data_IF_583952432313
#
_entry.id   IF_583952432313
#
_cell.length_a   1.000
_cell.length_b   1.000
_cell.length_c   1.000
_cell.angle_alpha   90.00
_cell.angle_beta   90.00
_cell.angle_gamma   90.00
#
_symmetry.space_group_name_H-M   'P 1'
#
loop_
_entity.id
_entity.type
_entity.pdbx_description
1 polymer ?
#
# COMPACT_ATOMS: atom_id res chain seq x y z
N UNK A 1 -29.25 -0.18 -0.02
CA UNK A 1 -30.57 0.82 -0.29
C UNK A 1 -30.08 1.93 -0.47
N UNK A 2 -29.38 2.68 0.58
CA UNK A 2 -28.67 4.25 1.26
C UNK A 2 -27.67 4.13 0.79
N UNK A 3 -27.23 5.85 0.35
CA UNK A 3 -25.34 5.50 0.54
C UNK A 3 -25.94 7.10 1.30
N UNK A 4 -24.66 7.67 1.35
CA UNK A 4 -24.56 8.89 2.04
C UNK A 4 -23.94 10.01 1.11
N UNK A 5 -24.78 11.03 0.97
CA UNK A 5 -24.82 12.07 -0.28
C UNK A 5 -23.67 13.32 0.27
N UNK A 6 -24.29 13.77 1.39
CA UNK A 6 -23.40 14.99 1.78
C UNK A 6 -23.86 15.22 3.30
N UNK A 7 -23.03 16.24 3.70
CA UNK A 7 -22.45 16.59 5.20
C UNK A 7 -23.22 18.24 4.57
N UNK A 8 -23.77 18.92 5.56
CA UNK A 8 -24.16 20.08 5.80
C UNK A 8 -24.06 20.96 6.29
N UNK A 9 -23.83 22.37 6.28
CA UNK A 9 -22.53 23.37 7.02
C UNK A 9 -23.47 24.44 7.09
N UNK A 10 -23.62 25.48 7.94
CA UNK A 10 -23.90 26.94 7.63
C UNK A 10 -22.59 27.72 8.15
N UNK A 11 -22.42 28.52 7.06
CA UNK A 11 -21.08 29.85 7.23
C UNK A 11 -21.66 31.30 7.05
N UNK A 12 -21.12 31.46 7.85
CA UNK A 12 -21.25 33.58 8.00
C UNK A 12 -20.20 34.45 6.42
N UNK A 13 -19.61 33.88 5.86
CA UNK A 13 -18.89 34.05 4.81
C UNK A 13 -18.47 33.48 3.87
N UNK A 14 -19.08 33.07 2.31
CA UNK A 14 -19.23 32.12 1.96
C UNK A 14 -17.55 32.17 1.21
N UNK A 15 -17.01 32.91 1.01
CA UNK A 15 -15.97 33.24 0.08
C UNK A 15 -14.66 32.88 0.84
N UNK A 16 -14.76 33.17 2.15
CA UNK A 16 -13.79 32.61 3.08
C UNK A 16 -13.78 31.23 3.56
N UNK A 17 -14.88 30.67 3.40
CA UNK A 17 -15.01 29.21 3.59
C UNK A 17 -14.51 28.32 2.33
N UNK A 18 -15.22 29.38 1.66
CA UNK A 18 -14.61 28.70 0.13
C UNK A 18 -12.74 28.57 -0.09
N UNK A 19 -12.52 29.89 0.37
CA UNK A 19 -11.00 29.31 0.50
C UNK A 19 -9.77 28.59 1.29
N UNK A 20 -10.70 28.83 2.48
CA UNK A 20 -10.20 27.71 3.42
C UNK A 20 -10.51 25.95 3.11
N UNK A 21 -11.74 25.68 2.86
CA UNK A 21 -12.28 24.54 2.18
C UNK A 21 -11.32 23.95 0.98
N UNK A 22 -11.32 24.91 0.27
CA UNK A 22 -9.95 24.58 -1.27
C UNK A 22 -8.53 24.42 -0.57
N UNK A 23 -7.91 24.32 0.64
CA UNK A 23 -6.92 24.15 1.04
C UNK A 23 -6.78 22.93 1.13
N UNK A 24 -7.87 22.49 1.44
CA UNK A 24 -7.81 20.65 1.96
C UNK A 24 -8.16 19.88 0.60
N UNK A 25 -8.06 20.52 -0.55
CA UNK A 25 -8.73 20.01 -1.93
C UNK A 25 -10.27 20.22 -2.03
N UNK A 26 -11.13 20.68 -1.40
CA UNK A 26 -12.17 20.51 -1.94
C UNK A 26 -12.65 21.23 -3.05
N UNK A 27 -13.45 21.11 -3.87
CA UNK A 27 -13.65 21.77 -5.24
C UNK A 27 -15.35 21.87 -5.19
N UNK A 28 -15.39 23.35 -5.46
CA UNK A 28 -16.79 23.66 -5.77
C UNK A 28 -17.47 23.33 -7.28
N UNK A 29 -18.31 22.47 -7.22
CA UNK A 29 -19.04 22.04 -8.34
C UNK A 29 -20.33 22.34 -8.85
N UNK A 30 -21.14 22.82 -7.97
CA UNK A 30 -22.54 23.52 -7.75
C UNK A 30 -22.56 24.73 -7.42
N UNK A 31 -23.62 25.77 -7.12
CA UNK A 31 -24.00 26.66 -6.94
C UNK A 31 -25.06 27.57 -7.25
N UNK A 32 -25.83 27.80 -5.93
CA UNK A 32 -27.53 28.82 -6.56
C UNK A 32 -27.34 29.93 -5.31
N UNK A 33 -27.90 30.98 -5.71
CA UNK A 33 -28.20 32.18 -5.35
C UNK A 33 -29.51 32.72 -5.07
N UNK A 34 -30.23 32.66 -4.18
CA UNK A 34 -31.23 33.76 -4.09
C UNK A 34 -31.27 35.02 -4.55
N UNK A 35 -32.20 35.31 -5.24
CA UNK A 35 -32.15 36.68 -6.09
C UNK A 35 -32.27 37.87 -5.08
N UNK A 36 -33.02 38.05 -4.08
CA UNK A 36 -33.05 38.22 -2.78
C UNK A 36 -32.02 38.64 -2.18
N UNK A 37 -31.13 38.08 -2.45
CA UNK A 37 -29.51 38.04 -1.29
C UNK A 37 -29.86 37.38 -0.12
N UNK A 38 -30.95 36.54 0.46
CA UNK A 38 -31.22 36.40 1.35
C UNK A 38 -30.19 35.25 2.01
N UNK A 39 -29.96 34.53 1.08
CA UNK A 39 -28.70 33.02 1.10
C UNK A 39 -28.12 32.77 -0.32
N UNK A 40 -27.04 32.11 0.02
CA UNK A 40 -26.44 31.56 -0.81
C UNK A 40 -25.62 30.09 -0.78
N UNK A 41 -25.78 29.25 -1.46
CA UNK A 41 -26.00 27.62 -1.17
C UNK A 41 -24.69 27.40 -2.47
N UNK A 42 -23.49 26.69 -1.86
CA UNK A 42 -22.39 26.54 -2.35
C UNK A 42 -22.39 24.73 -1.89
N UNK A 43 -22.64 23.96 -3.49
CA UNK A 43 -22.04 22.29 -2.93
C UNK A 43 -20.32 22.26 -3.60
N UNK A 44 -19.15 21.71 -2.24
CA UNK A 44 -17.77 21.35 -2.90
C UNK A 44 -17.73 19.66 -2.83
N UNK A 45 -16.66 19.29 -3.39
CA UNK A 45 -16.51 17.70 -3.95
C UNK A 45 -15.20 17.73 -3.23
N UNK A 46 -15.13 16.70 -2.61
CA UNK A 46 -13.55 15.77 -2.26
C UNK A 46 -14.05 14.46 -2.43
N UNK A 47 -12.98 14.02 -2.94
CA UNK A 47 -12.73 12.50 -3.33
C UNK A 47 -14.52 11.58 -3.21
N UNK A 48 -15.48 12.47 -3.93
CA UNK A 48 -16.81 11.95 -3.93
C UNK A 48 -17.50 11.59 -2.53
N UNK A 49 -16.76 12.32 -1.24
CA UNK A 49 -17.97 13.17 -0.61
C UNK A 49 -18.38 14.70 -0.47
N UNK A 50 -19.34 14.89 -0.64
CA UNK A 50 -19.95 16.49 -0.77
C UNK A 50 -20.10 16.95 0.42
N UNK A 51 -19.69 18.60 0.53
CA UNK A 51 -20.02 19.41 1.58
C UNK A 51 -20.84 20.60 1.08
N UNK A 52 -21.99 20.79 1.11
CA UNK A 52 -23.52 21.57 1.08
C UNK A 52 -23.01 23.03 2.26
N UNK A 53 -22.75 24.01 1.69
CA UNK A 53 -22.49 25.49 2.63
C UNK A 53 -23.76 26.33 2.56
N UNK A 54 -24.48 26.39 3.26
CA UNK A 54 -25.34 27.65 3.67
C UNK A 54 -24.87 28.71 4.20
N UNK A 55 -24.86 29.83 3.57
CA UNK A 55 -24.29 31.20 4.07
C UNK A 55 -25.90 32.16 4.01
N UNK A 56 -25.91 32.06 4.99
CA UNK A 56 -27.62 33.40 5.37
C UNK A 56 -26.90 34.73 5.84
N UNK A 57 -27.51 35.31 4.87
CA UNK A 57 -27.57 37.25 5.77
C UNK A 57 -27.99 37.19 6.52
N UNK A 58 -29.07 36.67 7.25
CA UNK A 58 -29.40 36.75 9.11
C UNK A 58 -29.21 35.77 9.11
N UNK A 59 -28.33 35.40 9.96
CA UNK A 59 -27.45 34.04 10.73
C UNK A 59 -27.45 34.09 12.23
N UNK A 60 -27.60 32.74 12.67
CA UNK A 60 -27.56 32.71 14.40
C UNK A 60 -25.90 32.39 14.39
N UNK A 61 -25.05 32.62 15.45
CA UNK A 61 -24.00 32.61 15.64
C UNK A 61 -23.56 30.82 16.21
N UNK A 62 -22.73 30.49 15.88
CA UNK A 62 -21.90 28.84 16.04
C UNK A 62 -22.34 28.94 18.00
N UNK A 63 -23.11 27.84 18.48
CA UNK A 63 -23.14 27.96 20.41
C UNK A 63 -21.46 27.94 20.65
N UNK A 64 -21.94 28.71 21.60
CA UNK A 64 -20.03 28.33 22.37
C UNK A 64 -19.95 27.07 22.86
N UNK A 65 -21.07 26.15 23.25
CA UNK A 65 -20.81 24.90 23.53
C UNK A 65 -20.05 23.83 22.31
N UNK A 66 -20.24 24.16 21.02
CA UNK A 66 -19.81 23.87 19.83
C UNK A 66 -18.90 24.23 19.45
N UNK A 67 -17.96 24.83 20.04
CA UNK A 67 -16.71 25.57 19.64
C UNK A 67 -15.32 24.61 20.52
N UNK A 68 -15.70 23.63 21.25
CA UNK A 68 -15.06 22.47 21.58
C UNK A 68 -15.10 20.98 21.91
N UNK A 69 -14.97 20.00 22.02
CA UNK A 69 -14.84 18.34 21.76
C UNK A 69 -15.68 18.53 23.04
N UNK A 70 -15.14 19.08 24.25
CA UNK A 70 -15.45 18.76 25.82
C UNK A 70 -16.82 19.33 26.62
N UNK A 71 -17.15 20.56 25.71
CA UNK A 71 -18.43 20.77 25.67
C UNK A 71 -19.47 20.13 24.64
N UNK A 72 -19.28 20.40 23.65
CA UNK A 72 -20.35 19.96 22.92
C UNK A 72 -20.51 18.65 22.55
N UNK A 73 -19.35 17.47 22.92
CA UNK A 73 -20.12 15.47 23.11
C UNK A 73 -21.18 15.46 24.01
N UNK A 74 -21.90 16.28 25.29
CA UNK A 74 -22.69 15.98 25.49
C UNK A 74 -24.11 16.69 25.46
N UNK A 75 -24.06 17.26 23.96
CA UNK A 75 -25.14 17.93 23.91
C UNK A 75 -25.31 17.67 22.38
N UNK A 76 -27.21 16.97 22.68
CA UNK A 76 -27.43 15.95 21.43
C UNK A 76 -27.00 16.97 19.75
N UNK A 77 -27.10 16.18 18.61
CA UNK A 77 -26.89 16.30 17.33
C UNK A 77 -25.60 15.89 16.62
N UNK A 78 -25.73 16.76 15.25
CA UNK A 78 -24.43 16.35 15.09
C UNK A 78 -23.05 17.50 15.68
N UNK A 79 -22.20 16.90 15.55
CA UNK A 79 -20.65 17.25 16.20
C UNK A 79 -19.71 17.88 15.59
N UNK A 80 -19.48 17.42 14.59
CA UNK A 80 -18.41 17.56 13.19
C UNK A 80 -18.50 16.37 12.30
N UNK A 81 -17.36 16.93 11.22
CA UNK A 81 -16.95 15.23 10.42
C UNK A 81 -15.72 15.40 10.10
N UNK A 82 -14.89 14.22 9.62
CA UNK A 82 -14.12 14.30 9.53
C UNK A 82 -13.14 13.77 8.56
N UNK A 83 -12.02 14.54 8.34
CA UNK A 83 -11.26 14.56 7.39
C UNK A 83 -10.40 13.08 6.88
N UNK A 84 -9.95 12.24 6.65
CA UNK A 84 -8.97 11.03 6.88
C UNK A 84 -7.95 11.26 6.17
N UNK A 85 -6.35 11.10 7.06
CA UNK A 85 -5.26 11.16 6.02
C UNK A 85 -4.47 10.01 6.40
N UNK A 86 -3.40 9.87 5.15
CA UNK A 86 -2.70 8.52 5.85
C UNK A 86 -2.04 8.51 6.93
N UNK A 87 -1.12 9.88 7.29
CA UNK A 87 -0.38 10.09 8.70
C UNK A 87 -0.82 11.19 9.24
N UNK A 88 -0.80 10.92 10.49
CA UNK A 88 -1.09 12.05 11.44
C UNK A 88 -0.34 13.22 11.25
N UNK A 89 0.99 12.88 11.59
CA UNK A 89 2.04 14.21 11.90
C UNK A 89 2.69 14.53 10.67
N UNK A 90 2.22 13.45 9.51
CA UNK A 90 2.33 14.75 8.42
C UNK A 90 1.54 15.54 8.10
N UNK A 91 0.24 15.44 8.24
CA UNK A 91 -1.05 16.08 8.29
C UNK A 91 -1.33 17.42 9.26
N UNK A 92 -0.55 17.12 10.88
CA UNK A 92 -0.05 18.38 11.55
C UNK A 92 0.65 19.15 10.95
N UNK A 93 1.83 18.58 10.80
CA UNK A 93 2.76 19.53 10.24
C UNK A 93 2.30 20.94 8.68
N UNK A 94 1.35 19.63 8.03
CA UNK A 94 1.31 20.84 7.13
C UNK A 94 0.13 21.86 7.28
N UNK A 95 -0.79 21.66 8.46
CA UNK A 95 -1.53 22.49 9.42
C UNK A 95 -1.15 23.47 10.23
N UNK A 96 0.05 23.54 10.92
CA UNK A 96 1.13 24.65 11.09
C UNK A 96 1.61 25.20 10.22
N UNK A 97 2.16 24.63 8.98
CA UNK A 97 3.21 25.62 8.04
C UNK A 97 2.05 26.29 7.41
N UNK A 98 0.61 25.94 7.26
CA UNK A 98 -0.24 26.84 6.16
C UNK A 98 -1.04 27.70 7.05
N UNK A 99 -0.91 27.86 8.29
CA UNK A 99 -1.39 28.48 9.87
C UNK A 99 -2.73 28.83 9.43
N UNK A 100 -2.97 27.28 9.42
CA UNK A 100 -4.79 26.64 9.49
C UNK A 100 -5.01 26.66 10.95
N UNK A 101 -3.61 26.23 11.90
CA UNK A 101 -4.15 26.63 13.77
C UNK A 101 -2.87 27.20 14.00
N UNK A 102 -2.41 27.40 15.17
CA UNK A 102 -1.28 27.92 15.91
C UNK A 102 -0.83 26.64 16.45
N UNK A 103 -1.43 26.01 17.22
CA UNK A 103 -1.42 24.53 18.14
C UNK A 103 -1.94 23.30 17.57
N UNK A 104 -1.42 22.56 17.64
CA UNK A 104 -2.28 20.67 17.72
C UNK A 104 -1.72 19.53 18.52
N UNK A 105 -2.36 19.36 19.13
CA UNK A 105 -2.11 18.38 19.83
C UNK A 105 -2.50 16.85 19.23
N UNK A 106 -2.16 16.09 18.80
CA UNK A 106 -2.33 14.63 18.86
C UNK A 106 -2.82 13.89 20.02
N UNK A 107 -4.00 13.60 19.64
CA UNK A 107 -4.72 12.48 20.65
C UNK A 107 -5.27 11.31 19.98
N UNK A 108 -4.96 10.35 21.03
CA UNK A 108 -5.04 8.87 20.58
C UNK A 108 -6.40 8.57 21.22
N UNK A 109 -7.75 8.36 20.36
CA UNK A 109 -9.14 7.97 20.75
C UNK A 109 -9.32 7.01 21.12
N UNK A 110 -10.12 6.89 22.25
CA UNK A 110 -11.07 5.27 22.87
C UNK A 110 -10.60 4.41 21.73
N UNK A 111 -10.81 4.61 20.92
CA UNK A 111 -11.33 3.35 19.69
C UNK A 111 -9.69 2.88 19.00
N UNK A 112 -8.29 3.55 19.78
CA UNK A 112 -7.00 3.48 19.51
C UNK A 112 -6.20 4.10 18.45
N UNK A 113 -6.99 5.40 17.62
CA UNK A 113 -6.57 6.03 16.08
C UNK A 113 -6.55 7.69 16.94
N UNK A 114 -5.12 7.76 16.28
CA UNK A 114 -4.55 9.60 16.15
C UNK A 114 -5.44 10.28 15.71
N UNK A 115 -5.48 11.28 16.32
CA UNK A 115 -6.33 12.16 15.59
C UNK A 115 -5.87 13.88 16.40
N UNK A 116 -6.44 14.90 15.28
CA UNK A 116 -6.56 16.07 16.26
C UNK A 116 -8.06 16.60 15.36
N UNK A 117 -8.17 17.99 15.95
CA UNK A 117 -9.22 18.68 15.63
C UNK A 117 -8.76 19.97 15.35
N UNK A 118 -9.00 20.96 14.01
CA UNK A 118 -8.62 22.16 13.50
C UNK A 118 -10.93 23.06 13.74
N UNK A 119 -10.42 24.07 13.31
CA UNK A 119 -11.43 24.90 13.02
C UNK A 119 -11.42 25.37 11.56
N UNK A 120 -13.27 25.63 11.52
CA UNK A 120 -12.89 26.38 9.91
C UNK A 120 -13.20 28.06 10.33
N UNK A 121 -13.51 28.74 9.42
CA UNK A 121 -13.40 30.18 9.91
C UNK A 121 -14.54 30.72 10.52
N UNK A 122 -15.64 30.07 10.82
CA UNK A 122 -16.39 29.94 11.23
C UNK A 122 -17.04 29.46 12.81
N UNK A 123 -15.13 28.71 13.46
CA UNK A 123 -15.48 27.99 14.83
C UNK A 123 -15.34 26.52 14.35
N UNK A 124 -16.16 25.90 13.61
CA UNK A 124 -16.63 24.52 13.28
C UNK A 124 -15.40 23.27 13.42
N UNK A 125 -16.10 22.48 14.16
CA UNK A 125 -14.94 21.41 14.39
C UNK A 125 -15.17 20.28 13.35
N UNK A 126 -13.72 20.35 12.27
CA UNK A 126 -13.03 19.61 11.43
C UNK A 126 -12.29 18.58 12.24
N UNK A 127 -12.57 17.29 12.51
CA UNK A 127 -11.58 16.12 12.55
C UNK A 127 -10.85 15.57 11.66
N UNK A 128 -9.27 15.86 11.57
CA UNK A 128 -8.29 15.08 10.83
C UNK A 128 -7.79 14.01 12.29
N UNK A 129 -8.16 13.12 11.14
CA UNK A 129 -8.09 11.74 11.94
C UNK A 129 -7.20 10.95 10.72
N UNK A 130 -6.06 9.94 11.52
CA UNK A 130 -5.53 9.29 10.58
C UNK A 130 -6.57 8.02 10.09
N UNK A 131 -6.52 8.07 9.20
CA UNK A 131 -7.62 7.15 8.00
C UNK A 131 -6.38 5.60 8.78
N UNK A 132 -7.43 4.61 8.70
CA UNK A 132 -6.66 2.92 8.51
C UNK A 132 -6.14 3.31 7.33
N UNK A 133 -5.12 3.32 7.09
CA UNK A 133 -4.20 2.66 5.89
C UNK A 133 -5.19 1.39 5.75
N UNK A 134 -4.71 1.13 4.39
CA UNK A 134 -5.41 -0.16 4.34
C UNK A 134 -4.11 -1.32 4.65
N UNK A 135 -4.23 -1.28 6.06
CA UNK A 135 -3.59 -2.15 6.80
C UNK A 135 -3.97 -3.38 6.62
N UNK A 136 -4.20 -4.52 5.57
CA UNK A 136 -3.68 -5.62 6.14
C UNK A 136 -3.76 -5.93 7.32
N UNK A 137 -4.85 -6.75 7.84
CA UNK A 137 -4.71 -6.87 9.45
C UNK A 137 -3.91 -7.70 9.71
N UNK A 138 -2.48 -7.21 10.01
CA UNK A 138 -1.79 -7.84 10.22
C UNK A 138 -1.07 -7.20 11.42
N UNK A 139 -1.10 -7.81 12.91
CA UNK A 139 -0.98 -7.85 14.11
C UNK A 139 0.79 -7.99 13.68
N UNK A 140 1.37 -6.95 15.16
CA UNK A 140 2.67 -7.06 15.04
C UNK A 140 3.63 -8.09 15.10
N UNK A 141 3.45 -9.20 15.45
CA UNK A 141 3.68 -10.14 15.31
C UNK A 141 4.43 -10.86 13.96
N UNK A 142 2.99 -11.05 13.02
CA UNK A 142 2.99 -10.89 11.42
C UNK A 142 4.19 -10.17 10.50
N UNK A 143 3.96 -8.59 11.15
CA UNK A 143 4.82 -7.64 11.25
C UNK A 143 6.48 -8.19 11.11
N UNK A 144 6.47 -8.09 12.46
CA UNK A 144 8.11 -8.37 12.84
C UNK A 144 8.66 -9.72 12.15
N UNK A 145 7.98 -10.98 11.96
CA UNK A 145 8.19 -12.19 10.89
C UNK A 145 8.61 -11.46 9.30
N UNK A 146 7.83 -10.66 8.73
CA UNK A 146 8.09 -10.37 7.67
C UNK A 146 9.50 -9.26 7.54
N UNK A 147 9.20 -8.44 8.37
CA UNK A 147 10.53 -7.70 8.47
C UNK A 147 11.74 -8.28 8.62
N UNK A 148 11.39 -9.65 9.59
CA UNK A 148 12.95 -10.86 8.98
C UNK A 148 13.55 -11.12 8.56
N UNK A 149 12.62 -11.89 7.66
CA UNK A 149 12.61 -12.34 6.55
C UNK A 149 13.20 -11.20 4.86
N UNK A 150 12.63 -10.20 5.32
CA UNK A 150 13.15 -8.89 4.35
C UNK A 150 14.92 -8.72 4.76
N UNK A 151 14.83 -8.74 6.14
CA UNK A 151 16.17 -7.86 6.51
C UNK A 151 17.20 -9.60 6.48
N UNK A 152 16.78 -10.50 6.45
CA UNK A 152 17.57 -11.97 5.97
C UNK A 152 18.19 -11.92 4.98
N UNK A 153 17.21 -11.44 4.24
CA UNK A 153 17.61 -12.01 2.69
C UNK A 153 18.15 -10.48 1.78
N UNK A 154 17.68 -9.25 2.66
CA UNK A 154 19.21 -8.16 2.53
C UNK A 154 20.46 -8.72 2.46
N UNK A 155 20.39 -9.50 3.85
CA UNK A 155 21.45 -9.63 4.25
C UNK A 155 22.90 -10.72 3.97
N UNK A 156 21.67 -11.46 2.59
CA UNK A 156 22.45 -12.73 1.64
C UNK A 156 23.61 -11.61 0.62
N UNK A 157 23.44 -10.80 0.27
CA UNK A 157 23.54 -9.64 -0.64
C UNK A 157 23.35 -10.84 -2.09
N UNK A 158 22.05 -11.03 -2.37
CA UNK A 158 21.77 -11.41 -3.77
C UNK A 158 21.42 -10.27 -4.50
N UNK A 159 20.84 -9.30 -3.62
CA UNK A 159 20.29 -8.51 -4.84
C UNK A 159 20.89 -6.89 -4.38
N UNK A 160 22.03 -7.05 -3.90
CA UNK A 160 23.07 -5.68 -3.18
C UNK A 160 23.67 -5.23 -4.83
N UNK A 161 23.85 -6.36 -5.82
CA UNK A 161 24.64 -5.91 -7.36
C UNK A 161 23.74 -5.91 -8.17
N UNK A 162 22.19 -6.13 -8.39
CA UNK A 162 21.36 -6.07 -9.08
C UNK A 162 20.69 -5.10 -9.42
N UNK A 163 21.05 -4.88 -10.91
CA UNK A 163 20.11 -3.27 -11.46
C UNK A 163 18.95 -3.31 -11.93
N UNK A 164 18.28 -4.47 -11.93
CA UNK A 164 16.91 -4.63 -12.48
C UNK A 164 15.92 -5.28 -11.31
N UNK A 165 16.40 -5.62 -10.40
CA UNK A 165 15.64 -6.14 -9.57
C UNK A 165 16.05 -5.11 -8.16
N UNK A 166 15.16 -5.09 -7.29
CA UNK A 166 15.37 -4.21 -6.33
C UNK A 166 14.48 -4.72 -4.87
N UNK A 167 14.85 -4.33 -3.80
CA UNK A 167 14.68 -4.92 -2.25
C UNK A 167 13.23 -4.21 -2.20
N UNK A 168 12.73 -3.63 -3.22
CA UNK A 168 11.64 -2.71 -2.81
C UNK A 168 10.43 -4.08 -3.48
N UNK A 169 11.21 -4.89 -4.83
CA UNK A 169 9.75 -5.84 -5.12
C UNK A 169 10.27 -7.12 -4.17
N UNK A 170 10.84 -7.56 -4.04
CA UNK A 170 11.35 -8.37 -2.93
C UNK A 170 10.32 -8.04 -2.08
N UNK A 171 10.98 -7.23 -1.02
CA UNK A 171 9.59 -7.03 0.11
C UNK A 171 8.42 -6.99 -0.12
N UNK A 172 7.58 -6.24 -1.40
CA UNK A 172 6.48 -6.51 -1.36
C UNK A 172 6.02 -7.73 -1.93
N UNK A 173 6.71 -8.47 -2.48
CA UNK A 173 6.52 -10.19 -2.91
C UNK A 173 6.81 -10.63 -1.49
N UNK A 174 7.41 -10.77 -0.98
CA UNK A 174 6.88 -11.50 0.57
C UNK A 174 5.97 -10.77 1.34
N UNK A 175 5.49 -9.29 1.59
CA UNK A 175 4.21 -9.47 2.09
C UNK A 175 3.19 -10.08 1.12
N UNK A 176 2.68 -10.04 0.16
CA UNK A 176 1.55 -10.28 -0.69
C UNK A 176 1.64 -11.66 -0.16
N UNK A 177 2.97 -13.02 -0.11
CA UNK A 177 2.84 -13.81 -0.05
C UNK A 177 2.15 -14.26 1.20
N UNK A 178 2.85 -13.44 2.30
CA UNK A 178 2.32 -13.63 3.79
C UNK A 178 0.39 -13.57 4.07
N UNK A 179 -0.24 -12.05 2.92
CA UNK A 179 -1.01 -11.79 3.49
C UNK A 179 -1.56 -13.16 2.50
N UNK A 180 -1.84 -13.40 1.40
CA UNK A 180 -2.02 -14.11 0.68
C UNK A 180 -2.32 -15.45 1.08
N UNK A 181 -1.22 -16.41 1.70
CA UNK A 181 -1.21 -17.53 3.02
C UNK A 181 -1.65 -17.18 4.22
N UNK A 182 -1.93 -16.34 4.85
CA UNK A 182 -3.23 -16.08 5.90
C UNK A 182 -4.16 -16.22 5.72
N UNK A 183 -5.25 -15.58 4.46
CA UNK A 183 -6.19 -15.72 4.02
C UNK A 183 -6.59 -16.86 3.50
N UNK A 184 -5.20 -17.88 2.91
CA UNK A 184 -5.86 -19.31 2.27
C UNK A 184 -5.31 -20.00 3.19
N UNK A 185 -5.25 -19.92 4.84
CA UNK A 185 -5.27 -20.77 5.61
C UNK A 185 -3.95 -21.69 5.74
N UNK A 186 -2.30 -21.05 5.23
CA UNK A 186 -1.21 -21.95 5.07
C UNK A 186 -1.25 -22.15 6.92
N UNK A 187 -0.35 -23.37 6.86
CA UNK A 187 0.16 -23.94 8.48
C UNK A 187 1.45 -23.01 8.44
N UNK A 188 1.73 -23.08 9.40
CA UNK A 188 3.26 -22.45 10.26
C UNK A 188 4.69 -22.84 9.14
N UNK A 189 4.57 -24.13 8.76
CA UNK A 189 5.39 -24.74 7.38
C UNK A 189 5.06 -24.23 6.21
N UNK A 190 3.86 -24.32 6.19
CA UNK A 190 3.74 -23.54 4.23
C UNK A 190 3.94 -22.35 4.53
N UNK A 191 3.70 -21.50 5.92
CA UNK A 191 3.98 -20.24 5.50
C UNK A 191 5.57 -19.53 5.29
N UNK A 192 6.42 -20.62 6.18
CA UNK A 192 7.67 -20.02 6.26
C UNK A 192 7.88 -20.80 4.54
N UNK A 193 8.03 -21.86 4.27
CA UNK A 193 8.53 -22.05 2.78
C UNK A 193 8.13 -21.10 1.82
N UNK A 194 6.64 -20.78 2.02
CA UNK A 194 5.89 -19.95 1.03
C UNK A 194 6.80 -18.11 1.03
N UNK A 195 7.09 -17.71 2.23
CA UNK A 195 8.16 -16.37 2.68
C UNK A 195 9.68 -16.51 2.13
N UNK A 196 10.24 -17.95 2.09
CA UNK A 196 11.92 -18.43 1.85
C UNK A 196 11.57 -18.52 0.29
N UNK A 197 10.72 -18.78 -0.56
CA UNK A 197 10.42 -18.98 -1.82
C UNK A 197 10.38 -17.76 -2.30
N UNK A 198 9.86 -16.97 -1.94
CA UNK A 198 9.31 -15.03 -2.54
C UNK A 198 10.56 -14.40 -2.02
N UNK A 199 11.34 -14.31 -0.67
CA UNK A 199 12.79 -13.88 -1.20
C UNK A 199 13.41 -14.43 -1.70
N UNK A 200 13.78 -15.38 -1.69
CA UNK A 200 14.96 -15.86 -3.01
C UNK A 200 14.39 -15.98 -4.67
N UNK A 201 13.21 -16.10 -4.99
CA UNK A 201 12.33 -16.40 -6.11
C UNK A 201 13.31 -15.54 -7.09
N UNK A 202 14.09 -14.31 -7.27
CA UNK A 202 14.66 -13.51 -8.25
C UNK A 202 15.87 -13.83 -8.04
N UNK A 203 16.39 -14.34 -7.31
CA UNK A 203 18.10 -14.43 -6.63
C UNK A 203 18.99 -14.77 -7.94
N UNK A 204 18.20 -15.63 -8.91
CA UNK A 204 18.77 -16.11 -10.02
C UNK A 204 18.97 -14.91 -11.11
N UNK A 205 18.50 -13.39 -11.44
CA UNK A 205 18.84 -12.82 -11.87
C UNK A 205 20.16 -12.35 -12.28
N UNK A 206 20.56 -12.33 -13.59
CA UNK A 206 21.70 -11.45 -13.85
C UNK A 206 21.85 -10.59 -14.70
N UNK A 207 20.73 -10.23 -15.42
CA UNK A 207 20.13 -8.46 -16.34
C UNK A 207 21.25 -8.89 -17.64
N UNK A 208 21.09 -10.59 -17.97
CA UNK A 208 20.84 -11.02 -19.29
C UNK A 208 20.06 -12.31 -19.76
N UNK A 209 19.06 -12.26 -18.87
CA UNK A 209 18.41 -13.74 -18.50
C UNK A 209 17.86 -14.02 -19.48
N UNK A 210 17.44 -14.92 -20.34
CA UNK A 210 16.42 -14.98 -21.01
C UNK A 210 15.46 -15.93 -20.81
N UNK A 211 14.19 -16.59 -21.10
CA UNK A 211 13.15 -17.31 -20.56
C UNK A 211 13.38 -18.12 -20.15
N UNK A 212 12.88 -18.55 -18.88
CA UNK A 212 13.25 -19.45 -17.72
C UNK A 212 14.78 -19.63 -17.24
N UNK A 213 16.23 -19.30 -17.63
CA UNK A 213 16.99 -18.89 -17.13
C UNK A 213 16.98 -18.92 -15.69
N UNK A 214 16.46 -17.53 -15.34
CA UNK A 214 16.94 -17.13 -13.52
C UNK A 214 15.96 -17.97 -12.78
N UNK A 215 14.91 -18.21 -12.96
CA UNK A 215 13.96 -19.63 -12.08
C UNK A 215 14.82 -20.60 -11.95
N UNK A 216 15.90 -21.26 -12.90
CA UNK A 216 16.04 -22.33 -12.76
C UNK A 216 17.56 -21.43 -11.99
N UNK A 217 18.16 -20.83 -12.39
CA UNK A 217 19.53 -20.54 -11.65
C UNK A 217 19.00 -20.06 -10.06
N UNK A 218 18.26 -19.25 -9.96
CA UNK A 218 17.48 -19.15 -8.49
C UNK A 218 17.61 -20.25 -7.99
N UNK A 219 16.40 -21.44 -8.38
CA UNK A 219 16.87 -22.58 -7.33
C UNK A 219 18.18 -23.36 -6.95
N UNK A 220 19.02 -23.21 -8.70
CA UNK A 220 19.98 -23.93 -7.89
C UNK A 220 20.74 -22.81 -6.56
N UNK A 221 20.61 -21.38 -6.96
CA UNK A 221 21.54 -20.63 -5.79
C UNK A 221 20.83 -20.67 -4.41
N UNK A 222 19.57 -20.90 -4.34
CA UNK A 222 18.78 -21.08 -3.55
C UNK A 222 19.04 -21.98 -2.53
N UNK A 223 19.18 -23.32 -3.34
CA UNK A 223 20.21 -24.50 -3.03
C UNK A 223 21.63 -24.54 -2.44
N UNK A 224 22.35 -24.15 -3.11
CA UNK A 224 23.50 -23.78 -2.46
C UNK A 224 23.50 -22.95 -1.12
N UNK A 225 22.82 -22.05 -1.10
CA UNK A 225 22.96 -21.16 -0.12
C UNK A 225 22.48 -22.01 1.10
N UNK A 226 21.66 -23.19 1.10
CA UNK A 226 21.07 -23.63 2.55
C UNK A 226 21.75 -25.01 2.65
N UNK A 227 22.11 -25.27 1.46
CA UNK A 227 23.44 -26.57 1.89
C UNK A 227 24.55 -25.83 2.63
N UNK A 228 25.10 -24.56 2.06
CA UNK A 228 26.23 -23.85 3.10
C UNK A 228 26.24 -23.33 4.18
N UNK A 229 24.75 -23.36 4.18
CA UNK A 229 23.97 -23.08 5.60
C UNK A 229 22.99 -23.67 6.55
N UNK A 230 23.27 -24.59 6.92
CA UNK A 230 22.78 -25.53 7.78
C UNK A 230 22.30 -24.78 8.88
N UNK A 231 22.56 -23.55 9.44
CA UNK A 231 22.32 -23.12 10.68
C UNK A 231 21.81 -21.69 10.47
N UNK A 232 20.72 -21.70 9.29
CA UNK A 232 20.57 -20.42 8.65
C UNK A 232 19.49 -19.92 9.42
N UNK A 233 19.37 -18.43 8.75
CA UNK A 233 18.37 -17.62 9.21
C UNK A 233 16.87 -17.78 9.20
N UNK A 234 16.59 -18.29 8.42
CA UNK A 234 15.16 -19.38 7.55
C UNK A 234 14.61 -19.98 8.42
N UNK A 235 15.38 -20.61 8.96
CA UNK A 235 15.05 -22.13 9.46
C UNK A 235 14.64 -23.13 8.95
N UNK A 236 15.16 -23.13 7.26
CA UNK A 236 14.99 -24.18 6.72
C UNK A 236 15.56 -25.30 6.43
N UNK A 237 15.27 -26.42 6.64
CA UNK A 237 15.97 -27.85 7.08
C UNK A 237 16.37 -28.28 5.13
N UNK A 238 17.04 -29.26 5.52
CA UNK A 238 17.71 -29.87 4.38
C UNK A 238 16.91 -31.05 3.16
N UNK A 239 16.01 -31.59 3.91
CA UNK A 239 14.64 -31.79 3.26
C UNK A 239 13.73 -30.82 2.55
N UNK A 240 13.42 -30.24 3.26
CA UNK A 240 13.10 -28.76 2.58
C UNK A 240 13.28 -28.29 1.33
N UNK A 241 14.42 -28.20 1.41
CA UNK A 241 15.55 -27.54 0.02
C UNK A 241 14.76 -27.83 -1.35
N UNK A 242 14.39 -28.98 -1.67
CA UNK A 242 13.93 -29.32 -2.97
C UNK A 242 12.61 -28.81 -3.16
N UNK A 243 11.83 -28.44 -2.00
CA UNK A 243 10.26 -27.91 -2.26
C UNK A 243 10.59 -26.45 -2.88
N UNK A 244 11.23 -25.57 -1.81
CA UNK A 244 12.21 -24.02 -2.26
C UNK A 244 12.56 -24.71 -3.82
N UNK A 245 13.04 -25.56 -4.05
CA UNK A 245 13.91 -25.32 -6.01
C UNK A 245 12.48 -25.73 -6.88
N UNK A 246 11.57 -26.13 -6.27
CA UNK A 246 10.75 -26.58 -7.46
C UNK A 246 9.80 -25.32 -6.97
N UNK A 247 9.25 -24.35 -6.31
CA UNK A 247 8.52 -23.52 -6.26
C UNK A 247 8.95 -22.07 -6.51
N UNK A 248 10.34 -22.16 -6.43
CA UNK A 248 11.27 -21.03 -6.98
C UNK A 248 11.40 -21.28 -8.87
N UNK A 249 11.70 -21.97 -9.38
CA UNK A 249 11.82 -22.73 -10.53
C UNK A 249 10.57 -22.28 -10.99
N UNK A 250 9.30 -23.01 -9.90
CA UNK A 250 7.96 -22.62 -11.22
C UNK A 250 7.53 -21.44 -11.53
N UNK A 251 8.14 -20.32 -10.57
CA UNK A 251 7.71 -18.84 -10.53
C UNK A 251 7.21 -18.08 -12.01
N UNK A 252 8.04 -18.63 -12.75
CA UNK A 252 8.21 -17.95 -13.94
C UNK A 252 7.59 -18.56 -15.14
N UNK A 253 7.14 -19.97 -14.91
CA UNK A 253 6.89 -21.07 -15.67
C UNK A 253 5.40 -20.24 -16.52
N UNK A 254 5.46 -20.05 -18.05
CA UNK A 254 4.49 -20.16 -18.64
C UNK A 254 3.27 -20.54 -18.49
N UNK A 255 2.02 -20.98 -17.86
CA UNK A 255 1.26 -21.54 -18.04
C UNK A 255 0.24 -21.83 -19.49
N UNK A 256 0.21 -23.29 -19.82
CA UNK A 256 -1.17 -23.07 -21.02
C UNK A 256 -2.09 -22.15 -20.90
N UNK A 257 -3.04 -22.49 -19.54
CA UNK A 257 -4.10 -21.48 -19.78
C UNK A 257 -3.80 -20.39 -18.28
N UNK A 258 -3.95 -19.03 -18.64
CA UNK A 258 -3.88 -18.03 -17.95
C UNK A 258 -4.68 -18.41 -16.32
N UNK A 259 -3.99 -17.81 -15.03
CA UNK A 259 -4.68 -18.27 -13.93
C UNK A 259 -5.26 -19.65 -13.23
N UNK A 260 -4.64 -20.85 -14.22
CA UNK A 260 -4.79 -21.88 -14.02
C UNK A 260 -3.09 -22.57 -13.93
N UNK A 261 -3.11 -23.45 -12.77
CA UNK A 261 -1.79 -23.85 -12.26
C UNK A 261 -1.40 -25.17 -13.79
N UNK A 262 -0.70 -24.83 -14.40
CA UNK A 262 0.44 -26.08 -15.00
C UNK A 262 1.02 -27.10 -14.13
N UNK A 263 -0.19 -28.45 -13.89
CA UNK A 263 0.42 -29.46 -12.53
C UNK A 263 1.25 -30.30 -13.52
N UNK A 264 1.29 -30.66 -14.80
CA UNK A 264 2.28 -31.62 -15.33
C UNK A 264 3.52 -30.91 -15.07
N UNK A 265 4.19 -29.72 -15.32
CA UNK A 265 5.09 -29.09 -15.40
C UNK A 265 5.67 -28.90 -13.65
N UNK A 266 4.72 -28.90 -13.02
CA UNK A 266 4.93 -29.08 -11.28
C UNK A 266 5.28 -30.45 -11.08
N UNK A 267 5.06 -31.48 -11.97
CA UNK A 267 5.22 -33.05 -11.47
C UNK A 267 6.66 -33.13 -11.80
N UNK A 268 7.08 -32.28 -13.27
CA UNK A 268 8.35 -32.58 -13.67
C UNK A 268 9.49 -32.20 -13.05
N UNK A 269 9.24 -30.71 -12.27
CA UNK A 269 9.76 -30.37 -11.31
C UNK A 269 10.14 -31.17 -9.77
N UNK A 270 9.07 -31.35 -9.33
CA UNK A 270 9.36 -32.57 -8.36
C UNK A 270 10.31 -33.21 -8.30
N UNK A 271 9.86 -34.42 -9.82
CA UNK A 271 11.25 -35.08 -10.16
C UNK A 271 12.14 -34.71 -10.57
N UNK A 272 12.56 -33.40 -11.12
CA UNK A 272 14.03 -32.92 -10.93
C UNK A 272 15.01 -32.87 -9.80
N UNK A 273 13.92 -31.95 -8.89
CA UNK A 273 14.75 -31.55 -8.12
C UNK A 273 14.72 -32.42 -6.45
N UNK A 274 14.05 -33.84 -6.68
CA UNK A 274 13.93 -35.07 -6.16
C UNK A 274 13.36 -34.51 -4.94
N UNK A 275 11.98 -33.65 -4.78
CA UNK A 275 10.89 -33.27 -3.94
C UNK A 275 9.87 -34.58 -3.60
N UNK A 276 9.80 -34.46 -2.44
CA UNK A 276 8.64 -35.38 -1.39
C UNK A 276 7.33 -35.61 -2.20
N UNK A 277 7.30 -36.31 -2.99
CA UNK A 277 6.15 -36.21 -4.25
C UNK A 277 4.67 -36.61 -2.93
N UNK A 278 4.75 -36.80 -1.71
CA UNK A 278 3.35 -36.71 -1.00
C UNK A 278 3.54 -35.50 -0.24
N UNK A 279 3.68 -34.38 -1.25
CA UNK A 279 4.24 -32.91 -0.64
C UNK A 279 3.31 -32.35 -1.77
N UNK A 280 2.33 -33.04 -2.93
CA UNK A 280 2.02 -32.58 -4.43
C UNK A 280 1.17 -31.33 -4.44
N UNK A 281 0.69 -31.02 -3.03
CA UNK A 281 -1.15 -30.45 -2.63
C UNK A 281 -0.20 -29.58 -1.93
N UNK A 282 1.04 -28.94 -1.47
CA UNK A 282 1.21 -28.05 -0.71
C UNK A 282 2.21 -27.50 -1.30
N UNK A 283 3.06 -28.05 -2.91
CA UNK A 283 4.14 -27.69 -3.69
C UNK A 283 3.01 -26.84 -4.40
N UNK A 284 1.65 -27.59 -4.96
CA UNK A 284 0.60 -26.93 -5.92
C UNK A 284 0.62 -25.26 -5.45
N UNK A 285 0.06 -25.11 -3.90
CA UNK A 285 -0.68 -24.24 -2.90
C UNK A 285 0.79 -23.61 -3.02
N UNK A 286 1.84 -23.33 -2.92
CA UNK A 286 3.22 -23.13 -2.48
C UNK A 286 3.36 -22.24 -3.83
N UNK A 287 3.68 -22.78 -4.89
CA UNK A 287 3.56 -22.26 -6.35
C UNK A 287 2.21 -20.84 -6.72
N UNK A 288 0.77 -22.03 -6.49
CA UNK A 288 -0.17 -20.76 -6.93
C UNK A 288 -0.15 -19.31 -5.92
N UNK A 289 0.70 -19.42 -4.80
CA UNK A 289 0.56 -18.05 -4.25
C UNK A 289 1.94 -17.38 -3.98
N UNK A 290 2.93 -18.04 -4.66
CA UNK A 290 4.29 -16.84 -4.85
C UNK A 290 3.77 -16.36 -6.25
N UNK A 291 3.01 -17.04 -7.49
CA UNK A 291 3.00 -16.52 -8.56
C UNK A 291 1.98 -15.27 -8.34
N UNK A 292 1.23 -15.58 -7.82
CA UNK A 292 -0.07 -14.69 -7.41
C UNK A 292 0.37 -13.57 -6.65
N UNK A 293 1.33 -13.18 -5.75
CA UNK A 293 2.08 -12.80 -4.74
C UNK A 293 2.67 -11.45 -5.93
N UNK A 294 3.75 -12.66 -6.82
CA UNK A 294 4.56 -11.75 -7.97
C UNK A 294 3.63 -10.68 -8.95
N UNK A 295 2.66 -11.59 -9.22
CA UNK A 295 1.53 -10.87 -10.14
C UNK A 295 0.91 -9.54 -9.13
N UNK A 296 0.76 -9.57 -8.06
CA UNK A 296 0.30 -8.45 -7.57
C UNK A 296 1.10 -7.10 -7.18
N UNK A 297 2.48 -7.54 -7.27
CA UNK A 297 3.46 -6.57 -7.50
C UNK A 297 3.71 -5.80 -8.56
N UNK A 298 3.03 -6.56 -9.80
CA UNK A 298 3.03 -5.78 -11.10
C UNK A 298 2.31 -4.56 -11.03
N UNK A 299 1.39 -3.97 -10.24
CA UNK A 299 0.86 -2.54 -10.08
C UNK A 299 2.07 -1.57 -9.74
N UNK A 300 3.41 -1.93 -9.97
CA UNK A 300 4.92 -1.22 -9.92
C UNK A 300 4.39 -0.85 -11.21
N UNK A 301 3.98 -1.09 -12.19
CA UNK A 301 4.22 -0.70 -13.36
C UNK A 301 2.59 0.09 -13.90
N UNK A 302 2.28 1.02 -14.81
CA UNK A 302 1.85 1.68 -15.28
C UNK A 302 1.48 1.05 -16.83
N UNK A 303 2.78 1.00 -17.55
CA UNK A 303 2.12 0.55 -18.97
C UNK A 303 2.66 -0.95 -18.87
N UNK A 304 3.80 -1.23 -19.79
CA UNK A 304 4.36 -2.20 -20.28
C UNK A 304 4.34 -3.36 -19.03
N UNK A 305 3.78 -4.59 -18.52
CA UNK A 305 4.10 -5.38 -17.28
C UNK A 305 3.42 -5.11 -16.09
N UNK A 306 2.24 -3.95 -16.51
CA UNK A 306 0.80 -3.71 -15.60
C UNK A 306 0.21 -5.43 -15.41
N UNK A 307 -0.74 -5.54 -13.98
CA UNK A 307 -1.13 -6.48 -13.76
C UNK A 307 -2.39 -6.75 -14.52
N UNK A 308 -2.26 -8.14 -14.77
CA UNK A 308 -3.90 -8.37 -15.96
C UNK A 308 -4.16 -9.76 -14.71
N UNK A 309 -5.44 -9.06 -14.47
CA UNK A 309 -6.26 -9.97 -13.00
C UNK A 309 -6.59 -11.65 -13.50
N UNK A 310 -6.17 -11.40 -14.87
CA UNK A 310 -6.24 -12.94 -15.36
C UNK A 310 -5.34 -13.87 -15.20
N UNK A 311 -4.06 -13.36 -15.06
CA UNK A 311 -2.99 -14.02 -14.43
C UNK A 311 -2.98 -14.32 -13.05
N UNK A 312 -4.50 -13.89 -12.24
CA UNK A 312 -4.28 -14.66 -10.66
C UNK A 312 -4.71 -15.68 -10.32
N UNK A 313 -5.10 -16.39 -9.95
CA UNK A 313 -5.46 -18.39 -9.42
C UNK A 313 -5.73 -18.12 -8.35
N UNK A 314 -5.64 -17.62 -7.42
CA UNK A 314 -6.30 -17.90 -6.06
C UNK A 314 -7.19 -17.05 -5.91
N UNK A 315 -8.43 -17.24 -4.54
CA UNK A 315 -9.54 -16.45 -5.52
C UNK A 315 -9.38 -14.70 -3.59
N UNK A 316 -8.21 -15.41 -2.97
CA UNK A 316 -7.72 -14.26 -2.27
C UNK A 316 -6.92 -13.34 -2.98
N UNK A 317 -6.12 -13.69 -3.90
CA UNK A 317 -5.58 -12.65 -5.00
C UNK A 317 -6.04 -11.46 -5.72
N UNK A 318 -7.54 -12.31 -6.41
CA UNK A 318 -8.48 -12.25 -6.72
C UNK A 318 -9.19 -10.88 -5.99
N UNK A 319 -9.52 -11.08 -5.02
CA UNK A 319 -10.09 -10.40 -4.47
C UNK A 319 -10.04 -8.93 -4.51
N UNK A 320 -11.22 -8.04 -4.36
CA UNK A 320 -11.25 -6.59 -4.71
C UNK A 320 -10.32 -5.86 -4.18
N UNK A 321 -10.38 -6.38 -2.93
CA UNK A 321 -9.62 -5.43 -1.64
C UNK A 321 -8.28 -5.77 -1.56
N UNK A 322 -7.64 -6.64 -2.44
CA UNK A 322 -6.55 -7.44 -2.66
C UNK A 322 -5.75 -6.45 -4.07
N UNK A 323 -6.62 -6.27 -4.99
CA UNK A 323 -6.24 -5.50 -5.90
C UNK A 323 -6.28 -3.92 -5.81
N UNK A 324 -7.34 -3.83 -4.85
CA UNK A 324 -7.05 -2.00 -4.35
C UNK A 324 -5.90 -1.67 -3.81
N UNK A 325 -5.24 -3.08 -2.75
CA UNK A 325 -4.19 -2.89 -1.78
C UNK A 325 -3.20 -3.03 -2.56
N UNK A 326 -2.78 -3.67 -3.80
CA UNK A 326 -1.54 -3.72 -4.59
C UNK A 326 -1.75 -2.80 -5.03
N UNK A 327 -2.01 -1.94 -5.68
CA UNK A 327 -2.11 -1.01 -6.25
C UNK A 327 -2.05 0.41 -5.26
N UNK A 328 -2.80 -0.10 -4.26
CA UNK A 328 -2.24 1.46 -2.82
C UNK A 328 -1.04 1.45 -2.44
N UNK A 329 -0.52 0.21 -2.60
CA UNK A 329 1.24 0.13 -1.73
C UNK A 329 1.97 0.33 -2.90
N UNK A 330 1.71 0.28 -3.96
CA UNK A 330 2.73 0.14 -5.44
C UNK A 330 2.30 1.66 -5.60
N UNK A 331 1.76 2.89 -5.26
CA UNK A 331 1.56 4.28 -5.47
C UNK A 331 2.32 4.77 -4.09
N UNK A 332 2.10 4.26 -3.45
CA UNK A 332 2.52 4.75 -1.89
C UNK A 332 4.28 4.75 -1.89
N UNK A 333 4.92 3.50 -2.70
CA UNK A 333 6.34 3.48 -2.75
C UNK A 333 6.79 3.97 -4.17
N UNK A 334 5.97 4.78 -5.48
CA UNK A 334 6.24 5.06 -6.23
C UNK A 334 6.44 6.42 -5.68
N UNK A 335 5.42 7.09 -4.84
CA UNK A 335 5.50 8.71 -4.57
C UNK A 335 7.19 8.47 -3.66
N UNK A 336 7.34 7.63 -2.79
CA UNK A 336 8.12 7.94 -1.72
C UNK A 336 9.18 8.07 -2.39
N UNK A 337 9.75 7.12 -3.82
CA UNK A 337 10.88 7.45 -4.50
C UNK A 337 11.25 8.23 -5.58
N UNK A 338 9.83 8.96 -5.98
CA UNK A 338 10.13 10.04 -6.39
C UNK A 338 10.33 11.43 -5.98
N UNK A 339 9.53 11.28 -4.22
CA UNK A 339 9.95 12.26 -3.46
C UNK A 339 11.56 12.22 -2.86
N UNK A 340 12.26 11.14 -2.55
CA UNK A 340 13.60 10.86 -2.09
C UNK A 340 14.41 10.69 -3.33
N UNK A 341 14.05 10.23 -4.16
CA UNK A 341 15.29 10.00 -4.97
C UNK A 341 15.32 10.74 -6.12
N UNK A 342 13.92 11.77 -6.70
CA UNK A 342 13.96 12.57 -7.42
C UNK A 342 13.65 14.00 -7.50
N UNK A 343 13.63 14.05 -5.92
CA UNK A 343 13.50 15.50 -4.83
C UNK A 343 11.97 15.74 -5.32
N UNK A 344 10.83 15.31 -6.20
CA UNK A 344 9.72 16.06 -6.15
C UNK A 344 9.13 15.56 -5.10
N UNK A 345 9.05 16.69 -4.21
CA UNK A 345 7.88 17.08 -2.93
C UNK A 345 6.57 16.66 -2.61
N UNK A 346 6.22 17.64 -4.23
CA UNK A 346 4.72 17.98 -4.19
C UNK A 346 4.34 17.14 -5.64
N UNK A 347 3.33 15.92 -5.48
CA UNK A 347 3.02 15.30 -6.91
C UNK A 347 1.18 16.15 -6.59
N UNK A 348 0.97 16.26 -7.50
CA UNK A 348 -0.46 16.67 -7.60
C UNK A 348 -1.48 15.63 -7.25
N UNK A 349 -2.27 15.24 -6.72
CA UNK A 349 -3.26 14.35 -6.17
C UNK A 349 -3.58 13.20 -7.20
N UNK A 350 -4.19 13.84 -8.24
CA UNK A 350 -4.50 13.22 -9.77
C UNK A 350 -3.37 12.61 -10.49
N UNK A 351 -2.15 12.73 -10.04
CA UNK A 351 -1.06 12.12 -11.16
C UNK A 351 -0.74 10.91 -10.14
N UNK A 352 -0.94 9.70 -11.25
CA UNK A 352 -0.24 8.25 -10.67
C UNK A 352 1.03 8.09 -10.60
N UNK A 353 1.52 8.03 -9.38
CA UNK A 353 2.74 8.11 -9.02
C UNK A 353 3.13 7.18 -9.63
N UNK A 354 2.99 5.50 -9.83
CA UNK A 354 3.72 4.66 -10.59
C UNK A 354 3.83 5.10 -11.99
N UNK A 355 2.78 5.38 -12.85
CA UNK A 355 3.17 6.12 -13.86
C UNK A 355 4.47 6.94 -14.24
N UNK A 356 4.20 8.43 -13.33
CA UNK A 356 4.90 9.36 -13.08
C UNK A 356 6.54 8.41 -12.86
N UNK A 357 6.77 7.62 -11.98
CA UNK A 357 7.92 6.94 -11.49
C UNK A 357 8.42 6.41 -12.54
N UNK A 358 7.94 5.76 -14.19
CA UNK A 358 8.36 4.64 -15.13
C UNK A 358 8.43 6.13 -15.89
N UNK A 359 8.01 6.99 -16.09
CA UNK A 359 7.80 8.13 -17.16
C UNK A 359 9.76 9.13 -16.58
N UNK A 360 10.20 8.94 -15.14
CA UNK A 360 11.13 9.78 -15.04
C UNK A 360 12.19 9.05 -15.16
N UNK A 361 12.44 7.33 -15.35
CA UNK A 361 12.84 6.09 -15.20
C UNK A 361 13.25 6.32 -16.56
N UNK A 362 12.20 6.72 -17.89
CA UNK A 362 11.94 6.43 -18.79
C UNK A 362 13.12 7.05 -19.39
N UNK A 363 12.60 8.90 -19.16
CA UNK A 363 13.31 9.90 -19.64
C UNK A 363 15.15 10.20 -18.93
N UNK A 364 15.16 9.11 -17.92
CA UNK A 364 16.71 9.61 -17.51
C UNK A 364 16.96 10.61 -16.62
N UNK A 365 15.66 11.39 -15.84
CA UNK A 365 16.37 12.29 -15.16
C UNK A 365 16.75 12.24 -14.14
N UNK A 366 17.68 12.83 -14.00
CA UNK A 366 18.82 13.39 -13.08
C UNK A 366 18.47 12.64 -11.58
N UNK A 367 18.96 12.17 -10.95
CA UNK A 367 18.86 11.89 -9.39
C UNK A 367 19.62 12.48 -8.15
N UNK A 368 18.73 12.43 -7.33
CA UNK A 368 18.93 13.96 -6.39
C UNK A 368 19.61 13.18 -5.22
N UNK A 369 20.07 11.52 -4.59
CA UNK A 369 19.92 10.98 -3.90
C UNK A 369 21.58 9.48 -4.36
N UNK A 370 22.56 9.90 -3.36
CA UNK A 370 23.95 9.64 -3.54
C UNK A 370 23.32 8.07 -3.43
N UNK A 371 22.70 7.44 -2.43
CA UNK A 371 22.41 6.26 -2.54
C UNK A 371 20.90 6.25 -3.43
N UNK A 372 20.73 5.20 -4.80
CA UNK A 372 20.06 5.48 -5.93
C UNK A 372 18.87 4.57 -5.48
N UNK A 373 18.60 3.63 -4.29
CA UNK A 373 17.55 2.71 -4.02
C UNK A 373 17.19 3.21 -2.70
N UNK A 374 15.48 2.96 -1.74
CA UNK A 374 15.37 3.18 -1.05
C UNK A 374 16.02 2.35 0.34
N UNK A 375 16.36 2.81 1.64
CA UNK A 375 17.34 1.99 2.68
C UNK A 375 16.14 0.92 2.56
N UNK A 376 16.39 -0.25 2.98
CA UNK A 376 15.52 -1.78 3.88
C UNK A 376 14.87 -1.00 4.71
N UNK A 377 14.80 -0.23 5.77
CA UNK A 377 14.28 0.29 6.98
C UNK A 377 13.34 1.29 6.42
N UNK A 378 13.47 2.38 5.44
CA UNK A 378 12.49 2.84 4.54
C UNK A 378 11.60 1.94 3.77
N UNK A 379 12.24 1.17 2.93
CA UNK A 379 10.99 -0.19 2.56
C UNK A 379 10.04 -0.99 3.32
N UNK A 380 10.62 -1.37 4.53
CA UNK A 380 9.80 -1.70 5.43
C UNK A 380 8.68 -1.22 6.37
N UNK A 381 9.04 0.25 6.58
CA UNK A 381 8.34 1.27 7.34
C UNK A 381 7.08 1.87 6.20
N UNK A 382 7.19 1.22 4.54
CA UNK A 382 6.36 1.54 3.71
C UNK A 382 5.22 1.01 3.70
N UNK A 383 5.85 -0.34 3.84
CA UNK A 383 4.49 -1.69 3.67
C UNK A 383 4.30 -1.94 5.60
N UNK A 384 4.36 -0.97 6.01
CA UNK A 384 3.68 -1.29 7.55
C UNK A 384 3.29 0.14 8.49
#
# INVERSE_FOLDING_TARGET
MFNVVHVAISVSNIEKSIEFYKKFGFKEFKSWDAEDESIKIRMLNLNGMILEMFCYKDYIELPKTATSTATDLSVIGTKHFALGVPNIEKAKKWVLENKIADEITITIGRLGKPYFFIKDPDGILVEIIEKDLPKTKLDNEAKQNIKKIIRNVNDTGFYSKNKFHSMEHISKVIMFSFLLGKNENLTEEEMKLLLVSAAFHDCGRNGNDGENEHAEAGAKLACEYFEKNVANTFNIRKEEIPILQVVIHYHEHKECERGKLDKDEILQLIKKYNAPADCLSQIEKLCMLLKDADALDRERFATYGKLDPKYLRSETAKAPEMLKYAKEINQAVANEIIRKIYGIERIKEEIDSVKLLEELKLKKVEMLGEENNLSIDEIIDLLF
#
